data_IF_598807090192
#
_entry.id   IF_598807090192
#
_cell.length_a   1.000
_cell.length_b   1.000
_cell.length_c   1.000
_cell.angle_alpha   90.00
_cell.angle_beta   90.00
_cell.angle_gamma   90.00
#
_symmetry.space_group_name_H-M   'P 1'
#
loop_
_entity.id
_entity.type
_entity.pdbx_description
1 polymer ?
#
# COMPACT_ATOMS: atom_id res chain seq x y z
N UNK A 1 5.91 2.74 -22.72
CA UNK A 1 4.86 2.97 -22.12
C UNK A 1 3.95 2.79 -22.05
N UNK A 2 3.11 1.71 -22.13
CA UNK A 2 1.75 2.04 -22.45
C UNK A 2 0.75 2.33 -21.17
N UNK A 3 0.56 3.13 -21.52
CA UNK A 3 -0.62 3.35 -20.14
C UNK A 3 -1.75 2.63 -19.83
N UNK A 4 -2.09 1.72 -21.00
CA UNK A 4 -3.35 1.32 -20.57
C UNK A 4 -3.14 -0.68 -19.97
N UNK A 5 -1.79 -0.85 -20.30
CA UNK A 5 -1.47 -1.72 -19.65
C UNK A 5 -1.43 -1.16 -18.12
N UNK A 6 -0.70 -0.10 -17.50
CA UNK A 6 -0.41 0.73 -16.27
C UNK A 6 -1.54 0.58 -15.72
N UNK A 7 -2.61 1.12 -16.63
CA UNK A 7 -3.88 1.67 -15.46
C UNK A 7 -4.87 -0.04 -14.91
N UNK A 8 -4.45 -1.66 -16.55
CA UNK A 8 -5.36 -2.12 -15.49
C UNK A 8 -4.23 -3.27 -14.43
N UNK A 9 -3.01 -3.04 -14.99
CA UNK A 9 -2.25 -3.57 -13.90
C UNK A 9 -2.31 -3.14 -12.26
N UNK A 10 -2.11 -1.63 -12.50
CA UNK A 10 -2.77 -0.45 -11.51
C UNK A 10 -3.84 -0.71 -10.65
N UNK A 11 -5.06 -1.54 -11.32
CA UNK A 11 -6.05 -1.61 -10.92
C UNK A 11 -6.00 -2.58 -9.93
N UNK A 12 -5.05 -4.05 -10.63
CA UNK A 12 -5.17 -5.37 -9.94
C UNK A 12 -4.28 -4.99 -8.80
N UNK A 13 -3.24 -3.90 -8.91
CA UNK A 13 -2.30 -4.03 -7.60
C UNK A 13 -3.34 -3.32 -6.58
N UNK A 14 -4.13 -2.60 -6.61
CA UNK A 14 -4.60 -1.48 -5.95
C UNK A 14 -5.88 -2.45 -5.40
N UNK A 15 -6.24 -3.37 -6.05
CA UNK A 15 -7.90 -4.55 -5.49
C UNK A 15 -6.56 -5.51 -4.52
N UNK A 16 -5.71 -6.01 -4.51
CA UNK A 16 -4.65 -6.86 -3.34
C UNK A 16 -4.42 -5.82 -1.92
N UNK A 17 -4.06 -4.48 -2.64
CA UNK A 17 -3.96 -3.95 -1.59
C UNK A 17 -4.83 -3.30 -0.92
N UNK A 18 -6.26 -3.45 -1.23
CA UNK A 18 -7.28 -3.00 -0.56
C UNK A 18 -7.75 -4.42 0.27
N UNK A 19 -7.76 -5.50 -0.77
CA UNK A 19 -7.87 -6.48 0.58
C UNK A 19 -6.77 -6.70 1.70
N UNK A 20 -5.60 -6.23 1.69
CA UNK A 20 -4.87 -6.81 2.26
C UNK A 20 -5.23 -5.22 3.64
N UNK A 21 -5.60 -4.05 3.09
CA UNK A 21 -5.97 -3.36 4.54
C UNK A 21 -7.07 -3.37 4.83
N UNK A 22 -7.86 -3.88 4.08
CA UNK A 22 -9.39 -4.44 5.15
C UNK A 22 -8.72 -5.74 6.38
N UNK A 23 -8.03 -6.84 6.09
CA UNK A 23 -7.97 -7.85 6.17
C UNK A 23 -7.35 -7.01 8.22
N UNK A 24 -5.79 -6.02 7.32
CA UNK A 24 -4.86 -5.59 8.50
C UNK A 24 -5.83 -4.71 9.20
N UNK A 25 -6.45 -3.47 9.12
CA UNK A 25 -7.04 -2.76 9.85
C UNK A 25 -8.57 -3.49 10.44
N UNK A 26 -9.28 -4.31 10.07
CA UNK A 26 -10.07 -4.78 10.42
C UNK A 26 -10.29 -5.87 11.46
N UNK A 27 -8.83 -7.14 10.56
CA UNK A 27 -8.71 -8.13 11.67
C UNK A 27 -7.64 -8.28 12.63
N UNK A 28 -6.79 -8.07 11.95
CA UNK A 28 -5.25 -8.02 12.80
C UNK A 28 -5.15 -6.84 13.57
N UNK A 29 -4.92 -5.70 13.40
CA UNK A 29 -5.17 -4.46 14.33
C UNK A 29 -6.58 -3.93 14.67
N UNK A 30 -7.29 -4.15 14.16
CA UNK A 30 -8.86 -3.71 14.69
C UNK A 30 -9.39 -3.50 16.38
N UNK A 31 -9.21 -4.56 17.17
CA UNK A 31 -9.39 -4.14 18.42
C UNK A 31 -8.05 -3.29 19.49
N UNK A 32 -7.38 -3.22 18.83
CA UNK A 32 -5.71 -2.43 19.17
C UNK A 32 -6.25 -1.01 18.36
N UNK A 33 -6.52 -0.63 17.12
CA UNK A 33 -7.04 0.26 16.34
C UNK A 33 -8.21 1.11 17.67
N UNK A 34 -9.02 -0.06 17.87
CA UNK A 34 -10.40 0.60 18.71
C UNK A 34 -10.22 1.35 20.38
N UNK A 35 -9.09 0.57 20.73
CA UNK A 35 -8.57 0.34 22.25
C UNK A 35 -7.76 1.56 22.17
N UNK A 36 -6.95 2.17 21.12
CA UNK A 36 -6.21 3.12 20.57
C UNK A 36 -6.81 4.52 20.64
N UNK A 37 -7.95 4.50 19.64
CA UNK A 37 -8.87 5.70 19.82
C UNK A 37 -9.95 6.02 20.78
N UNK A 38 -10.55 4.88 21.46
CA UNK A 38 -10.78 5.14 22.51
C UNK A 38 -10.10 6.07 23.71
N UNK A 39 -8.90 5.39 23.78
CA UNK A 39 -8.27 6.15 24.79
C UNK A 39 -7.65 7.62 24.23
N UNK A 40 -8.09 7.70 23.56
CA UNK A 40 -7.38 9.46 22.96
C UNK A 40 -8.73 10.22 22.61
N UNK A 41 -9.70 9.73 22.81
CA UNK A 41 -11.18 10.29 22.23
C UNK A 41 -11.10 10.45 20.89
N UNK A 42 -10.27 9.89 19.66
CA UNK A 42 -10.52 9.99 18.66
C UNK A 42 -12.20 8.98 18.01
N UNK A 43 -12.87 10.05 17.34
CA UNK A 43 -14.34 9.52 16.82
C UNK A 43 -13.78 8.15 15.50
N UNK A 44 -14.78 7.47 15.31
CA UNK A 44 -15.00 6.66 14.53
C UNK A 44 -14.55 7.70 13.10
N UNK A 45 -14.04 6.95 12.36
CA UNK A 45 -13.33 7.68 10.69
C UNK A 45 -14.72 7.53 10.10
N UNK A 46 -15.61 6.24 10.44
CA UNK A 46 -17.23 6.31 9.33
C UNK A 46 -16.44 5.97 7.93
N UNK A 47 -18.02 6.00 7.28
CA UNK A 47 -18.08 4.93 6.40
C UNK A 47 -17.33 6.66 4.98
N UNK A 48 -17.11 7.53 5.25
CA UNK A 48 -16.49 8.61 4.31
C UNK A 48 -14.79 8.31 4.37
N UNK A 49 -14.05 7.89 5.25
CA UNK A 49 -12.70 7.51 5.65
C UNK A 49 -12.47 5.97 4.86
N UNK A 50 -13.85 5.04 4.58
CA UNK A 50 -13.48 3.84 3.97
C UNK A 50 -13.32 4.41 2.06
N UNK A 51 -13.93 5.41 2.11
CA UNK A 51 -14.17 5.38 0.17
C UNK A 51 -13.11 6.07 0.16
N UNK A 52 -12.64 6.80 0.99
CA UNK A 52 -11.24 7.85 0.21
C UNK A 52 -10.15 7.11 0.60
N UNK A 53 -10.59 5.98 1.89
CA UNK A 53 -8.95 5.06 1.80
C UNK A 53 -9.04 4.00 0.57
N UNK A 54 -10.07 3.13 -0.01
CA UNK A 54 -10.23 2.69 -0.96
C UNK A 54 -9.65 3.43 -2.29
N UNK A 55 -10.56 4.27 -2.58
CA UNK A 55 -9.88 5.26 -3.81
C UNK A 55 -8.47 5.59 -3.93
N UNK A 56 -8.02 5.95 -2.94
CA UNK A 56 -6.24 6.52 -2.73
C UNK A 56 -5.30 5.32 -2.73
N UNK A 57 -6.24 4.02 -2.38
CA UNK A 57 -4.90 2.82 -2.11
C UNK A 57 -5.08 2.14 -3.79
N UNK A 58 -6.11 2.39 -4.79
CA UNK A 58 -6.62 1.95 -6.02
C UNK A 58 -5.74 2.92 -6.96
N UNK A 59 -5.50 4.28 -6.61
CA UNK A 59 -4.25 5.34 -7.00
C UNK A 59 -2.87 4.93 -6.84
N UNK A 60 -2.65 4.52 -5.69
CA UNK A 60 -1.35 3.68 -5.38
C UNK A 60 -0.86 2.83 -6.16
N UNK A 61 -2.00 1.85 -6.19
CA UNK A 61 -1.51 0.70 -6.91
C UNK A 61 -1.58 0.88 -9.06
N UNK A 62 -1.91 1.76 -9.16
CA UNK A 62 -1.47 2.93 -10.54
C UNK A 62 -0.44 3.12 -10.46
N UNK A 63 0.11 3.79 -9.58
CA UNK A 63 1.37 4.57 -9.30
C UNK A 63 2.14 3.61 -8.85
N UNK A 64 2.16 2.31 -8.41
CA UNK A 64 3.26 1.18 -8.31
C UNK A 64 3.26 0.82 -9.70
N UNK A 65 2.43 0.35 -10.67
CA UNK A 65 2.79 -0.27 -11.44
C UNK A 65 3.15 0.83 -13.06
N UNK A 66 3.04 2.05 -12.73
CA UNK A 66 3.93 3.51 -13.48
C UNK A 66 4.77 3.28 -13.14
N UNK A 67 5.72 2.91 -11.74
CA UNK A 67 6.79 3.54 -11.50
C UNK A 67 7.55 2.26 -11.50
N UNK A 68 7.63 1.22 -11.69
CA UNK A 68 7.21 -0.28 -12.26
C UNK A 68 7.89 -0.28 -13.86
N UNK A 69 6.90 0.44 -14.72
CA UNK A 69 7.08 0.55 -15.99
C UNK A 69 8.41 1.67 -16.22
N UNK A 70 8.08 2.81 -15.34
CA UNK A 70 9.03 3.80 -15.30
C UNK A 70 11.03 3.26 -15.24
N UNK A 71 11.20 2.04 -14.58
CA UNK A 71 12.20 1.21 -13.89
C UNK A 71 12.54 0.28 -14.90
N UNK A 72 11.48 0.27 -15.55
CA UNK A 72 11.95 -1.06 -16.29
C UNK A 72 12.96 -1.24 -17.81
N UNK A 73 12.68 -0.05 -18.43
CA UNK A 73 13.66 0.05 -19.45
C UNK A 73 15.28 -0.14 -18.80
N UNK A 74 15.60 -0.06 -17.66
CA UNK A 74 17.13 0.12 -17.09
C UNK A 74 17.04 -1.47 -16.10
N UNK A 75 15.81 -1.71 -15.70
CA UNK A 75 16.66 -2.82 -14.92
C UNK A 75 15.87 -4.43 -15.57
N UNK A 76 15.71 -3.94 -16.39
CA UNK A 76 14.75 -5.23 -17.27
C UNK A 76 13.30 -5.46 -17.19
N UNK A 77 12.32 -6.04 -17.84
CA UNK A 77 11.64 -7.28 -17.06
C UNK A 77 11.49 -7.81 -15.81
N UNK A 78 10.30 -8.28 -14.72
CA UNK A 78 10.29 -9.15 -14.33
C UNK A 78 9.54 -9.13 -12.71
N UNK A 79 10.26 -10.47 -12.14
CA UNK A 79 9.82 -9.29 -10.43
C UNK A 79 10.95 -8.56 -9.94
N UNK A 80 12.11 -8.85 -9.80
CA UNK A 80 13.24 -7.94 -9.52
C UNK A 80 12.66 -6.77 -9.50
N UNK A 81 12.58 -5.92 -10.81
CA UNK A 81 12.10 -4.70 -10.99
C UNK A 81 10.38 -4.39 -10.22
N UNK A 82 9.45 -5.17 -10.38
CA UNK A 82 8.28 -5.05 -9.21
C UNK A 82 8.74 -5.01 -7.69
N UNK A 83 9.62 -5.52 -7.50
CA UNK A 83 10.00 -5.85 -6.03
C UNK A 83 10.61 -4.07 -5.90
N UNK A 84 11.61 -3.61 -6.80
CA UNK A 84 12.45 -2.22 -6.33
C UNK A 84 11.02 -1.39 -6.12
N UNK A 85 9.98 -1.25 -7.12
CA UNK A 85 9.15 0.01 -7.36
C UNK A 85 8.34 -0.42 -5.81
N UNK A 86 7.98 -1.58 -5.55
CA UNK A 86 7.34 -2.02 -4.45
C UNK A 86 8.23 -1.66 -3.23
N UNK A 87 9.47 -1.67 -3.02
CA UNK A 87 10.24 -1.43 -1.69
C UNK A 87 10.01 0.74 -1.90
N UNK A 88 10.83 0.61 -2.89
CA UNK A 88 10.85 2.49 -3.27
C UNK A 88 9.37 3.24 -2.59
N UNK A 89 8.05 2.52 -2.93
CA UNK A 89 6.64 3.28 -2.82
C UNK A 89 6.47 3.07 -0.72
N UNK A 90 6.71 1.76 -0.69
CA UNK A 90 6.31 1.33 0.61
C UNK A 90 7.22 2.26 1.84
N UNK A 91 8.94 2.19 1.32
CA UNK A 91 9.52 2.89 2.01
C UNK A 91 8.87 4.70 1.92
N UNK A 92 8.81 5.56 0.31
CA UNK A 92 8.51 6.81 0.89
C UNK A 92 6.84 6.36 1.28
N UNK A 93 5.78 6.30 0.84
CA UNK A 93 4.42 6.31 1.67
C UNK A 93 4.23 5.62 2.91
N UNK A 94 4.68 4.49 3.23
CA UNK A 94 4.07 3.53 3.86
C UNK A 94 5.24 3.67 5.72
N UNK A 95 6.44 3.30 5.01
CA UNK A 95 7.37 3.50 6.20
C UNK A 95 7.42 5.03 6.89
N UNK A 96 8.06 6.14 5.88
CA UNK A 96 8.70 7.40 6.41
C UNK A 96 7.27 8.09 6.96
N UNK A 97 6.25 7.64 6.00
CA UNK A 97 4.71 8.50 7.01
C UNK A 97 4.30 8.04 7.93
N UNK A 98 4.91 6.55 8.43
CA UNK A 98 4.17 5.88 9.57
C UNK A 98 5.27 5.83 10.56
N UNK A 99 6.84 6.06 10.00
CA UNK A 99 7.41 6.60 11.81
C UNK A 99 7.18 8.32 12.15
N UNK A 100 7.04 8.58 11.16
CA UNK A 100 6.71 10.44 11.38
C UNK A 100 4.75 10.52 12.43
N UNK A 101 4.08 10.01 11.47
CA UNK A 101 3.13 9.53 12.14
C UNK A 101 2.56 8.42 13.97
N UNK A 102 3.72 7.63 14.26
CA UNK A 102 4.39 7.02 15.29
C UNK A 102 4.98 8.14 16.52
N UNK A 103 5.50 8.86 16.19
CA UNK A 103 6.17 9.94 16.75
C UNK A 103 5.20 10.87 16.82
N UNK A 104 4.39 11.58 16.49
CA UNK A 104 3.60 12.49 16.32
C UNK A 104 2.06 12.31 17.10
N UNK A 105 1.63 11.10 16.70
CA UNK A 105 0.31 11.00 17.73
C UNK A 105 0.48 9.39 18.20
N UNK A 106 1.94 9.46 18.93
CA UNK A 106 2.19 8.48 20.06
C UNK A 106 1.67 6.70 19.67
N UNK A 107 1.87 6.49 18.40
CA UNK A 107 1.25 5.37 18.41
C UNK A 107 2.09 4.13 18.76
N UNK A 108 1.29 2.96 19.31
CA UNK A 108 2.15 1.88 19.73
C UNK A 108 2.53 1.65 18.88
N UNK A 109 4.11 1.24 19.15
CA UNK A 109 5.28 0.17 18.42
C UNK A 109 5.47 -1.04 18.17
N UNK A 110 4.51 -1.82 18.88
CA UNK A 110 4.28 -3.05 18.31
C UNK A 110 3.09 -2.57 17.25
N UNK A 111 1.99 -1.94 16.49
CA UNK A 111 1.19 -2.01 15.81
C UNK A 111 1.65 -1.33 14.72
N UNK A 112 2.58 -0.41 14.94
CA UNK A 112 3.51 0.09 14.23
C UNK A 112 4.60 -0.82 13.04
N UNK A 113 5.43 -1.74 13.97
CA UNK A 113 6.38 -2.78 13.39
C UNK A 113 5.00 -3.87 12.59
N UNK A 114 4.23 -4.39 13.17
CA UNK A 114 2.65 -5.01 12.50
C UNK A 114 2.62 -4.65 11.05
N UNK A 115 1.81 -3.15 11.35
CA UNK A 115 1.68 -2.64 10.11
C UNK A 115 2.73 -2.22 8.85
N UNK A 116 4.34 -1.86 9.77
CA UNK A 116 5.22 -2.21 8.18
C UNK A 116 5.75 -3.46 7.84
N UNK A 117 5.72 -4.47 8.67
CA UNK A 117 6.10 -5.59 7.85
C UNK A 117 4.84 -6.21 6.94
N UNK A 118 3.51 -6.50 7.50
CA UNK A 118 2.85 -6.34 6.78
C UNK A 118 2.36 -5.64 5.63
N UNK A 119 2.22 -4.10 5.43
CA UNK A 119 2.54 -3.60 4.16
C UNK A 119 3.94 -3.91 3.49
N UNK A 120 5.08 -3.73 4.00
CA UNK A 120 6.13 -4.58 3.40
C UNK A 120 5.89 -5.73 2.34
N UNK A 121 5.02 -6.87 2.78
CA UNK A 121 4.56 -7.80 1.95
C UNK A 121 3.88 -7.36 0.98
N UNK A 122 2.58 -6.90 1.43
CA UNK A 122 1.63 -6.74 0.74
C UNK A 122 1.65 -5.28 -0.62
N UNK A 123 2.56 -4.23 -0.44
CA UNK A 123 3.52 -3.95 -1.43
C UNK A 123 3.79 -4.43 -2.43
N UNK A 124 4.67 -5.64 -1.66
CA UNK A 124 5.52 -6.40 -2.99
C UNK A 124 4.86 -7.62 -3.54
N UNK A 125 3.34 -8.30 -3.32
CA UNK A 125 2.45 -8.90 -3.79
C UNK A 125 1.68 -8.07 -4.92
N UNK A 126 1.56 -7.23 -4.44
CA UNK A 126 0.60 -6.33 -5.37
C UNK A 126 1.21 -5.63 -6.43
N UNK A 127 2.40 -5.14 -6.32
CA UNK A 127 2.95 -4.68 -7.55
C UNK A 127 3.35 -5.94 -8.44
N UNK A 128 4.01 -6.95 -7.83
CA UNK A 128 4.33 -8.42 -8.66
C UNK A 128 3.34 -8.63 -9.17
N UNK A 129 2.15 -8.82 -8.74
CA UNK A 129 0.44 -9.16 -9.34
C UNK A 129 0.07 -7.93 -10.55
N UNK A 130 0.63 -6.81 -10.40
CA UNK A 130 -0.10 -5.43 -11.44
C UNK A 130 0.82 -5.40 -12.44
N UNK A 131 2.45 -5.94 -12.02
CA UNK A 131 3.43 -5.73 -13.27
C UNK A 131 3.44 -6.58 -14.04
N UNK A 132 2.76 -8.32 -13.76
CA UNK A 132 2.24 -9.11 -14.57
C UNK A 132 1.54 -9.03 -15.69
N UNK A 133 0.32 -7.94 -15.46
CA UNK A 133 0.23 -7.59 -16.08
C UNK A 133 0.61 -6.97 -17.23
N UNK A 134 1.38 -6.11 -17.35
CA UNK A 134 1.96 -5.10 -17.80
C UNK A 134 2.99 -5.36 -18.55
N UNK A 135 2.69 -5.23 -20.10
CA UNK A 135 3.39 -5.21 -21.09
C UNK A 135 3.38 -3.87 -22.01
N UNK A 136 4.77 -3.57 -22.69
CA UNK A 136 5.74 -2.21 -23.28
C UNK A 136 4.63 -2.21 -24.54
N UNK A 137 4.20 -3.32 -25.56
CA UNK A 137 3.35 -3.64 -26.41
C UNK A 137 2.00 -4.03 -26.10
#
# INVERSE_FOLDING_TARGET
>A
MNFGRVFLGGLLAGLILNIGEFVLNTKVLGPQMMAFFSQHGFKDPGSNFIIVAVVMTFLLGIVAVWLYALIRPRMGPGVKTAIVAALILWFAVYLYTGVINMFMFAIPMNMMIIGFVWGLVEYIIATIAGAWLYTEA
#
